data_IF_820274617451
#
_entry.id   IF_820274617451
#
_cell.length_a   1.000
_cell.length_b   1.000
_cell.length_c   1.000
_cell.angle_alpha   90.00
_cell.angle_beta   90.00
_cell.angle_gamma   90.00
#
_symmetry.space_group_name_H-M   'P 1'
#
loop_
_entity.id
_entity.type
_entity.pdbx_description
1 polymer ?
#
# COMPACT_ATOMS: atom_id res chain seq x y z
N UNK A 1 1.63 -23.57 -9.14
CA UNK A 1 1.69 -22.27 -9.71
C UNK A 1 2.19 -21.56 -10.95
N UNK A 2 1.40 -21.50 -11.32
CA UNK A 2 1.35 -20.90 -12.94
C UNK A 2 0.83 -19.33 -13.52
N UNK A 3 0.46 -18.80 -12.39
CA UNK A 3 -0.06 -17.42 -12.55
C UNK A 3 0.16 -16.57 -11.36
N UNK A 4 0.93 -15.27 -11.79
CA UNK A 4 1.20 -14.21 -10.64
C UNK A 4 0.45 -13.19 -11.26
N UNK A 5 -0.69 -12.50 -10.11
CA UNK A 5 -0.94 -11.18 -10.35
C UNK A 5 -0.08 -9.93 -9.12
N UNK A 6 0.73 -9.28 -9.59
CA UNK A 6 0.86 -7.89 -8.73
C UNK A 6 0.44 -6.56 -8.46
N UNK A 7 -0.48 -6.96 -7.46
CA UNK A 7 -0.98 -5.61 -7.45
C UNK A 7 0.26 -4.30 -6.97
N UNK A 8 0.45 -3.22 -7.17
CA UNK A 8 1.16 -2.22 -6.60
C UNK A 8 0.00 -1.17 -6.04
N UNK A 9 0.41 -0.98 -4.75
CA UNK A 9 -0.91 -0.28 -3.63
C UNK A 9 -0.71 0.82 -4.38
N UNK A 10 -1.54 1.74 -4.22
CA UNK A 10 -1.53 3.44 -4.70
C UNK A 10 -0.81 3.93 -3.75
N UNK A 11 0.38 4.62 -4.49
CA UNK A 11 0.82 5.53 -3.40
C UNK A 11 1.22 6.95 -4.26
N UNK A 12 2.23 7.79 -3.79
CA UNK A 12 2.77 8.57 -4.93
C UNK A 12 2.90 8.73 -6.41
N UNK A 13 2.56 9.50 -7.65
CA UNK A 13 2.92 8.35 -8.62
C UNK A 13 4.25 7.80 -9.64
N UNK A 14 4.82 7.09 -8.90
CA UNK A 14 6.14 6.89 -8.71
C UNK A 14 5.86 4.79 -9.55
N UNK A 15 6.99 4.63 -10.37
CA UNK A 15 7.18 3.52 -10.80
C UNK A 15 7.46 2.56 -9.96
N UNK A 16 6.78 1.26 -10.78
CA UNK A 16 6.36 0.10 -9.61
C UNK A 16 8.32 -0.08 -9.83
N UNK A 17 9.21 -0.05 -9.65
CA UNK A 17 10.39 -0.81 -10.01
C UNK A 17 10.52 -2.00 -9.43
N UNK A 18 10.49 -2.15 -7.75
CA UNK A 18 10.62 -3.40 -7.35
C UNK A 18 9.57 -4.39 -7.77
N UNK A 19 8.90 -4.24 -8.23
CA UNK A 19 7.61 -5.18 -8.53
C UNK A 19 8.03 -5.78 -10.20
N UNK A 20 8.22 -4.57 -10.95
CA UNK A 20 8.69 -5.19 -12.40
C UNK A 20 9.68 -5.61 -12.01
N UNK A 21 11.24 -5.79 -11.38
CA UNK A 21 12.34 -6.29 -11.06
C UNK A 21 11.84 -7.64 -10.73
N UNK A 22 10.58 -7.69 -10.02
CA UNK A 22 10.85 -9.12 -9.37
C UNK A 22 10.00 -9.95 -10.67
N UNK A 23 9.05 -9.15 -10.97
CA UNK A 23 8.51 -10.07 -12.51
C UNK A 23 9.38 -10.33 -13.39
N UNK A 24 10.34 -9.48 -14.02
CA UNK A 24 11.35 -9.63 -15.18
C UNK A 24 12.56 -10.99 -14.03
N UNK A 25 12.71 -11.32 -13.04
CA UNK A 25 13.41 -12.30 -12.35
C UNK A 25 12.67 -13.66 -12.15
N UNK A 26 11.58 -13.22 -12.14
CA UNK A 26 11.20 -14.88 -12.22
C UNK A 26 10.56 -15.29 -13.68
N UNK A 27 10.32 -14.46 -14.60
CA UNK A 27 10.31 -14.99 -16.48
C UNK A 27 11.59 -15.02 -16.71
N UNK A 28 12.90 -14.39 -16.35
CA UNK A 28 14.10 -15.22 -16.56
C UNK A 28 14.26 -16.83 -16.23
N UNK A 29 13.59 -17.13 -15.17
CA UNK A 29 14.20 -18.65 -14.12
C UNK A 29 12.61 -19.33 -14.66
N UNK A 30 11.26 -19.13 -14.86
CA UNK A 30 10.28 -19.64 -14.84
C UNK A 30 9.40 -18.90 -15.96
N UNK A 31 9.78 -19.07 -17.75
CA UNK A 31 9.48 -18.03 -18.30
C UNK A 31 7.87 -18.84 -18.57
N UNK A 32 7.77 -19.80 -18.12
CA UNK A 32 5.98 -20.72 -18.42
C UNK A 32 5.18 -20.03 -17.52
N UNK A 33 5.70 -18.59 -16.31
CA UNK A 33 5.06 -18.07 -15.09
C UNK A 33 4.25 -17.04 -15.88
N UNK A 34 2.89 -17.24 -16.30
CA UNK A 34 2.17 -16.34 -16.69
C UNK A 34 1.97 -14.77 -15.93
N UNK A 35 2.50 -13.63 -16.01
CA UNK A 35 2.55 -12.53 -14.97
C UNK A 35 1.53 -11.35 -15.56
N UNK A 36 1.66 -10.73 -14.20
CA UNK A 36 0.29 -9.50 -14.98
C UNK A 36 0.45 -8.85 -13.41
N UNK A 37 1.11 -7.11 -13.97
CA UNK A 37 1.39 -6.53 -12.68
C UNK A 37 -0.30 -5.21 -13.25
N UNK A 38 -1.30 -5.02 -12.21
CA UNK A 38 -1.79 -4.29 -11.86
C UNK A 38 -1.05 -2.83 -10.95
N UNK A 39 -1.11 -1.78 -11.72
CA UNK A 39 -0.88 -0.29 -10.60
C UNK A 39 -2.04 0.34 -10.49
N UNK A 40 -2.57 -0.17 -9.25
CA UNK A 40 -3.79 1.00 -8.58
C UNK A 40 -3.50 2.72 -8.48
N UNK A 41 -2.07 2.85 -8.55
CA UNK A 41 -2.20 4.65 -8.34
C UNK A 41 -2.76 5.18 -10.02
N UNK A 42 -3.00 4.18 -10.70
CA UNK A 42 -3.45 5.04 -12.24
C UNK A 42 -5.10 4.84 -12.44
N UNK A 43 -5.33 4.19 -11.48
CA UNK A 43 -7.14 4.51 -10.82
C UNK A 43 -7.72 5.47 -9.77
N UNK A 44 -8.74 5.15 -10.22
CA UNK A 44 -10.24 6.87 -9.32
C UNK A 44 -9.83 5.88 -7.96
N UNK A 45 -9.75 6.41 -7.06
CA UNK A 45 -9.97 5.71 -5.28
C UNK A 45 -11.65 4.86 -5.62
N UNK A 46 -12.56 5.36 -6.35
CA UNK A 46 -13.90 4.84 -6.37
C UNK A 46 -13.26 3.36 -7.39
N UNK A 47 -12.92 3.50 -8.35
CA UNK A 47 -12.31 2.09 -9.40
C UNK A 47 -11.47 1.11 -9.00
N UNK A 48 -10.63 1.77 -7.75
CA UNK A 48 -9.52 0.67 -7.17
C UNK A 48 -10.17 -0.70 -7.36
N UNK A 49 -11.02 -0.50 -5.93
CA UNK A 49 -11.84 -1.95 -6.10
C UNK A 49 -12.05 -3.09 -6.96
N UNK A 50 -13.61 -2.64 -7.76
CA UNK A 50 -13.15 -3.24 -9.24
C UNK A 50 -11.98 -3.05 -10.02
N UNK A 51 -11.54 -2.80 -9.98
CA UNK A 51 -9.90 -2.90 -10.97
C UNK A 51 -9.36 -4.19 -10.55
N UNK A 52 -9.17 -4.68 -9.30
CA UNK A 52 -8.73 -5.82 -8.46
C UNK A 52 -9.39 -6.71 -9.30
N UNK A 53 -10.92 -6.17 -8.36
CA UNK A 53 -11.78 -7.87 -8.57
C UNK A 53 -11.75 -8.43 -10.34
N UNK A 54 -11.70 -7.29 -11.26
CA UNK A 54 -11.93 -7.90 -12.61
C UNK A 54 -10.71 -8.06 -13.09
N UNK A 55 -9.26 -8.06 -12.87
CA UNK A 55 -8.31 -7.71 -12.97
C UNK A 55 -7.76 -10.06 -12.48
N UNK A 56 -8.57 -9.91 -11.49
CA UNK A 56 -8.40 -11.26 -10.39
C UNK A 56 -9.39 -12.14 -11.47
N UNK A 57 -10.54 -11.89 -12.13
CA UNK A 57 -11.59 -12.65 -12.89
C UNK A 57 -11.21 -12.77 -13.94
N UNK A 58 -10.43 -12.11 -14.38
CA UNK A 58 -9.72 -12.08 -15.67
C UNK A 58 -8.33 -12.94 -15.72
N UNK A 59 -8.06 -13.08 -15.28
CA UNK A 59 -6.25 -13.26 -15.20
C UNK A 59 -6.34 -14.52 -14.63
N UNK A 60 -6.96 -15.13 -13.37
CA UNK A 60 -7.76 -16.26 -12.44
C UNK A 60 -5.85 -16.30 -12.06
N UNK A 61 -5.65 -15.53 -11.06
CA UNK A 61 -4.34 -15.82 -10.30
C UNK A 61 -4.02 -17.01 -9.77
N UNK A 62 -2.87 -17.68 -9.63
CA UNK A 62 -2.45 -19.18 -8.30
C UNK A 62 -2.30 -18.22 -7.07
N UNK A 63 -1.36 -17.01 -7.21
CA UNK A 63 -0.82 -15.93 -6.45
C UNK A 63 -1.02 -14.61 -6.78
N UNK A 64 -1.43 -13.85 -5.54
CA UNK A 64 -1.71 -12.33 -6.34
C UNK A 64 -0.53 -11.69 -5.14
N UNK A 65 0.03 -10.95 -5.39
CA UNK A 65 1.36 -10.18 -5.03
C UNK A 65 0.78 -8.39 -4.43
N UNK A 66 0.55 -8.46 -3.05
CA UNK A 66 0.44 -7.02 -2.85
C UNK A 66 1.79 -6.27 -2.49
N UNK A 67 1.95 -4.64 -3.58
CA UNK A 67 3.26 -4.27 -2.70
C UNK A 67 2.67 -3.37 -2.42
N UNK A 68 3.13 -3.66 -1.39
CA UNK A 68 2.71 -1.70 -0.07
C UNK A 68 4.24 -1.17 0.11
N UNK A 69 4.31 -0.14 -0.70
CA UNK A 69 5.72 1.08 -0.60
C UNK A 69 5.70 1.76 0.36
N UNK A 70 4.44 2.09 0.79
CA UNK A 70 4.37 3.27 1.59
C UNK A 70 5.17 3.03 3.08
N UNK A 71 6.37 3.24 2.67
CA UNK A 71 7.04 3.67 4.46
C UNK A 71 6.90 4.94 4.59
N UNK A 72 6.07 5.81 3.73
CA UNK A 72 5.86 6.99 3.92
C UNK A 72 4.45 7.51 5.01
N UNK A 73 3.96 6.83 5.01
CA UNK A 73 2.95 6.87 6.14
C UNK A 73 3.70 7.18 7.25
N UNK A 74 4.74 6.81 7.63
CA UNK A 74 5.60 7.02 8.81
C UNK A 74 6.78 8.26 8.18
N UNK A 75 6.93 8.72 6.63
CA UNK A 75 8.24 9.86 6.26
C UNK A 75 7.45 11.11 6.61
N UNK A 76 7.97 12.26 6.67
CA UNK A 76 7.25 13.66 6.31
C UNK A 76 7.28 13.60 5.02
N UNK A 77 5.86 14.13 3.98
CA UNK A 77 6.02 14.04 2.84
C UNK A 77 6.06 16.16 2.75
N UNK A 78 6.73 16.36 1.01
CA UNK A 78 6.65 17.36 1.34
C UNK A 78 5.21 18.17 1.31
N UNK A 79 5.17 19.05 2.46
CA UNK A 79 3.93 20.00 2.56
C UNK A 79 3.23 18.72 3.51
N UNK A 80 4.08 17.38 4.42
CA UNK A 80 3.22 17.12 5.47
C UNK A 80 3.50 17.71 6.95
N UNK A 81 2.91 18.60 7.58
CA UNK A 81 3.15 19.15 8.77
C UNK A 81 3.47 18.04 10.12
N UNK A 82 3.57 17.15 10.04
CA UNK A 82 3.71 16.21 10.80
C UNK A 82 4.54 16.46 11.96
N UNK A 83 5.88 16.52 11.57
CA UNK A 83 6.86 17.22 12.47
C UNK A 83 6.82 18.43 12.88
N UNK A 84 6.14 19.42 12.53
CA UNK A 84 5.86 20.54 12.73
C UNK A 84 4.78 20.98 14.14
N UNK A 85 3.81 19.71 13.93
CA UNK A 85 2.88 19.00 14.95
C UNK A 85 3.54 18.75 16.36
N UNK A 86 4.38 17.88 15.78
CA UNK A 86 4.93 16.91 17.05
C UNK A 86 5.80 18.05 18.11
N UNK A 87 7.33 18.90 17.19
CA UNK A 87 7.41 19.93 17.48
C UNK A 87 6.62 20.94 18.48
N UNK A 88 5.11 21.31 18.29
CA UNK A 88 4.43 22.47 18.48
C UNK A 88 3.63 21.42 19.95
N UNK A 89 3.38 20.28 19.71
CA UNK A 89 3.23 19.54 20.83
C UNK A 89 4.40 19.40 22.24
N UNK A 90 5.62 19.34 21.98
CA UNK A 90 6.72 19.20 22.47
C UNK A 90 7.08 20.54 23.37
N UNK A 91 7.57 21.22 22.41
CA UNK A 91 8.09 22.41 22.73
C UNK A 91 8.00 23.45 22.61
N UNK A 92 6.57 23.96 22.40
CA UNK A 92 5.86 25.27 21.73
C UNK A 92 5.60 25.55 23.38
N UNK A 93 5.84 27.14 23.79
CA UNK A 93 5.71 27.89 25.11
C UNK A 93 4.39 28.06 25.54
N UNK A 94 3.50 28.18 24.51
CA UNK A 94 2.45 28.33 24.43
C UNK A 94 1.41 27.38 24.65
N UNK A 95 0.36 27.56 25.71
CA UNK A 95 -0.41 26.06 25.62
C UNK A 95 -1.37 26.26 24.67
N UNK A 96 -2.14 26.78 24.32
CA UNK A 96 -3.17 26.95 22.53
C UNK A 96 -2.07 26.12 21.73
N UNK A 97 -0.81 26.63 21.17
CA UNK A 97 -0.39 25.79 20.26
C UNK A 97 -0.16 24.35 20.36
N UNK A 98 -0.04 23.69 21.54
CA UNK A 98 0.17 22.38 22.10
C UNK A 98 -1.07 22.09 22.34
N UNK A 99 -2.32 22.37 22.27
CA UNK A 99 -3.66 21.86 22.13
C UNK A 99 -4.14 21.80 20.57
N UNK A 100 -3.88 22.69 20.15
CA UNK A 100 -3.92 22.63 18.57
C UNK A 100 -3.15 21.48 17.81
N UNK A 101 -1.54 21.68 17.82
CA UNK A 101 -1.07 20.39 17.82
C UNK A 101 -1.47 19.24 18.18
N UNK A 102 -2.07 18.69 19.67
CA UNK A 102 -2.82 17.31 19.82
C UNK A 102 -4.23 17.39 18.70
N UNK A 103 -4.61 18.05 18.35
CA UNK A 103 -5.55 17.76 17.73
C UNK A 103 -5.38 17.55 16.19
N UNK A 104 -4.52 18.02 15.51
CA UNK A 104 -4.01 17.39 14.14
C UNK A 104 -2.69 16.28 14.45
N UNK A 105 -2.30 16.07 15.39
CA UNK A 105 -2.23 14.59 15.92
C UNK A 105 -3.27 14.00 15.76
N UNK A 106 -4.18 13.77 16.46
CA UNK A 106 -5.36 12.86 16.24
C UNK A 106 -5.59 12.96 15.22
N UNK A 107 -5.66 14.41 13.81
CA UNK A 107 -6.43 13.52 12.56
C UNK A 107 -5.31 13.47 12.31
N UNK A 108 -4.21 12.99 11.85
CA UNK A 108 -2.96 12.27 11.54
C UNK A 108 -3.61 11.21 12.08
N UNK A 109 -3.15 10.46 12.47
CA UNK A 109 -3.67 9.38 13.48
C UNK A 109 -4.83 8.88 12.79
N UNK A 110 -5.81 9.43 12.43
CA UNK A 110 -6.91 8.51 11.72
C UNK A 110 -6.81 8.79 10.21
N UNK A 111 -6.10 9.71 9.88
CA UNK A 111 -5.64 9.43 8.13
C UNK A 111 -5.22 8.48 7.91
N UNK A 112 -4.04 8.02 9.12
CA UNK A 112 -3.20 6.95 9.03
C UNK A 112 -3.79 6.03 8.94
N UNK A 113 -4.13 5.52 9.86
CA UNK A 113 -5.55 4.37 10.15
C UNK A 113 -6.50 4.39 8.88
N UNK A 114 -7.03 5.03 8.04
CA UNK A 114 -7.93 5.11 7.15
C UNK A 114 -7.24 4.47 6.08
N UNK A 115 -5.59 4.94 5.65
CA UNK A 115 -4.96 4.48 4.91
C UNK A 115 -4.80 2.75 4.70
N UNK A 116 -4.60 2.77 6.22
CA UNK A 116 -3.71 1.23 6.58
C UNK A 116 -5.34 0.48 6.49
N UNK A 117 -6.22 0.53 6.59
CA UNK A 117 -7.50 -0.08 6.28
C UNK A 117 -7.71 -0.43 5.02
N UNK A 118 -7.89 1.21 4.07
CA UNK A 118 -8.39 1.31 2.96
C UNK A 118 -7.02 -0.15 2.12
N UNK A 119 -5.98 -0.07 2.46
CA UNK A 119 -4.48 -1.01 1.71
C UNK A 119 -5.10 -2.28 2.07
N UNK A 120 -5.55 -2.47 3.14
CA UNK A 120 -5.89 -3.88 4.06
C UNK A 120 -6.98 -4.72 3.40
N UNK A 121 -7.76 -3.51 2.55
CA UNK A 121 -8.95 -4.58 1.85
C UNK A 121 -9.04 -4.73 0.66
N UNK A 122 -7.72 -4.28 0.10
CA UNK A 122 -7.59 -4.87 -1.23
C UNK A 122 -7.21 -6.51 -0.98
N UNK A 123 -6.04 -7.39 -0.02
CA UNK A 123 -5.82 -8.74 -0.11
C UNK A 123 -7.31 -8.91 0.86
N UNK A 124 -8.31 -8.36 1.67
CA UNK A 124 -9.67 -9.26 2.11
C UNK A 124 -9.99 -9.30 0.95
N UNK A 125 -10.27 -8.40 -0.06
CA UNK A 125 -11.44 -8.76 -1.35
C UNK A 125 -10.74 -9.85 -1.82
N UNK A 126 -9.51 -10.35 -2.30
CA UNK A 126 -9.08 -11.34 -2.79
C UNK A 126 -9.54 -12.45 -2.01
N UNK A 127 -8.76 -12.61 -0.65
CA UNK A 127 -9.25 -13.78 0.45
C UNK A 127 -10.94 -14.30 0.63
N UNK A 128 -11.55 -12.60 0.30
CA UNK A 128 -13.54 -13.35 0.19
C UNK A 128 -13.51 -14.05 -1.00
N UNK A 129 -13.21 -13.09 -2.29
CA UNK A 129 -13.43 -13.76 -3.45
C UNK A 129 -13.23 -15.06 -4.25
N UNK A 130 -12.02 -14.98 -3.77
CA UNK A 130 -10.66 -16.17 -4.88
C UNK A 130 -10.33 -16.89 -3.86
N UNK A 131 -10.92 -17.50 -2.86
CA UNK A 131 -10.41 -18.25 -1.87
C UNK A 131 -9.24 -19.66 -2.42
N UNK A 132 -8.63 -19.88 -3.69
CA UNK A 132 -8.39 -20.75 -4.13
C UNK A 132 -6.93 -19.78 -4.59
N UNK A 133 -6.76 -18.64 -4.58
CA UNK A 133 -5.69 -17.78 -4.71
C UNK A 133 -4.91 -17.84 -3.52
N UNK A 134 -3.22 -17.55 -3.46
CA UNK A 134 -2.42 -17.83 -2.25
C UNK A 134 -2.17 -15.91 -2.19
N UNK A 135 -2.09 -15.44 -0.79
CA UNK A 135 -2.16 -14.42 -0.70
C UNK A 135 -0.51 -13.73 -0.58
N UNK A 136 0.40 -13.21 -1.01
CA UNK A 136 2.00 -12.29 -0.74
C UNK A 136 1.58 -11.17 -0.39
N UNK A 137 1.88 -10.92 0.54
CA UNK A 137 1.77 -9.39 0.80
C UNK A 137 3.31 -9.03 1.32
N UNK A 138 4.04 -7.70 0.31
CA UNK A 138 5.02 -7.54 0.86
C UNK A 138 5.30 -5.77 0.59
N UNK A 139 6.87 -5.21 0.72
CA UNK A 139 7.00 -4.11 0.16
C UNK A 139 8.04 -3.06 1.55
N UNK A 140 8.41 -2.45 1.41
CA UNK A 140 8.90 -1.68 2.63
C UNK A 140 8.32 -0.99 3.85
N UNK A 141 7.27 -0.89 3.51
CA UNK A 141 6.11 -0.78 4.39
C UNK A 141 6.10 -2.00 5.69
N UNK A 142 6.15 -3.06 5.26
CA UNK A 142 5.49 -4.20 5.77
C UNK A 142 6.78 -5.19 6.00
N UNK A 143 7.70 -4.80 5.32
CA UNK A 143 9.41 -5.64 6.03
C UNK A 143 9.77 -4.79 7.24
N UNK A 144 9.74 -3.32 7.29
CA UNK A 144 9.89 -2.16 8.52
C UNK A 144 9.07 -3.20 9.83
N UNK A 145 7.79 -3.45 9.98
CA UNK A 145 7.51 -4.13 10.75
C UNK A 145 6.83 -5.49 10.71
N UNK A 146 7.96 -6.11 10.16
CA UNK A 146 7.22 -7.76 10.39
C UNK A 146 7.50 -8.57 11.28
N UNK A 147 8.74 -7.62 12.55
CA UNK A 147 9.02 -8.34 13.58
C UNK A 147 8.38 -7.66 14.94
N UNK A 148 7.18 -6.79 14.81
CA UNK A 148 6.53 -6.38 15.89
C UNK A 148 4.99 -6.76 15.60
#
# INVERSE_FOLDING_TARGET
>A
MNSILYVFLPCKKVYPIGVTYLADFIHRRKPDVRQRILDLSLFPDAQRISAVRDAATEFKPDLVCFSWRDIQIFSPHEGDSSLEHAFNFYFASNPLKRIAASFAGVKQLYRYYSHIRAALSYPWLIAKEFPKAQIMIGGGAFTAFADQ
#
